data_IF_939508338907
#
_entry.id   IF_939508338907
#
_cell.length_a   1.000
_cell.length_b   1.000
_cell.length_c   1.000
_cell.angle_alpha   90.00
_cell.angle_beta   90.00
_cell.angle_gamma   90.00
#
_symmetry.space_group_name_H-M   'P 1'
#
loop_
_entity.id
_entity.type
_entity.pdbx_description
1 polymer ?
#
# COMPACT_ATOMS: atom_id res chain seq x y z
N UNK A 1 -22.75 46.26 54.70
CA UNK A 1 -22.39 44.61 54.97
C UNK A 1 -23.08 44.16 53.47
N UNK A 2 -21.99 44.35 52.79
CA UNK A 2 -22.06 43.74 51.10
C UNK A 2 -20.79 44.34 50.36
N UNK A 3 -19.48 43.39 50.54
CA UNK A 3 -18.47 44.30 49.98
C UNK A 3 -17.19 43.22 50.47
N UNK A 4 -17.88 41.94 50.47
CA UNK A 4 -16.71 40.38 50.89
C UNK A 4 -17.03 39.42 50.33
N UNK A 5 -18.29 39.48 49.51
CA UNK A 5 -18.67 38.54 48.87
C UNK A 5 -18.38 37.91 47.54
N UNK A 6 -18.09 39.53 46.93
CA UNK A 6 -18.12 39.77 44.94
C UNK A 6 -16.33 39.23 44.56
N UNK A 7 -15.73 39.25 45.26
CA UNK A 7 -13.81 38.74 44.76
C UNK A 7 -13.97 37.43 44.33
N UNK A 8 -14.63 36.35 45.55
CA UNK A 8 -14.37 35.14 44.78
C UNK A 8 -15.43 34.49 43.78
N UNK A 9 -16.16 35.30 43.30
CA UNK A 9 -16.79 35.38 42.15
C UNK A 9 -15.33 35.36 40.56
N UNK A 10 -14.74 36.14 40.62
CA UNK A 10 -13.98 36.65 40.19
C UNK A 10 -12.69 35.58 39.74
N UNK A 11 -12.18 34.64 40.25
CA UNK A 11 -10.85 33.72 40.61
C UNK A 11 -10.93 32.52 39.31
N UNK A 12 -12.80 32.99 38.71
CA UNK A 12 -12.45 32.05 37.97
C UNK A 12 -12.95 32.18 36.26
N UNK A 13 -12.63 33.80 36.23
CA UNK A 13 -12.30 34.13 34.71
C UNK A 13 -11.19 34.05 34.28
N UNK A 14 -10.76 33.29 33.13
CA UNK A 14 -9.75 33.31 32.46
C UNK A 14 -9.32 34.91 32.02
N UNK A 15 -8.37 35.13 31.98
CA UNK A 15 -7.73 36.69 31.64
C UNK A 15 -7.72 37.05 30.30
N UNK A 16 -9.03 37.74 30.26
CA UNK A 16 -9.24 38.13 28.68
C UNK A 16 -8.33 38.70 28.15
N UNK A 17 -7.33 38.39 27.29
CA UNK A 17 -6.57 38.99 26.27
C UNK A 17 -6.59 38.14 25.43
N UNK A 18 -6.83 38.81 24.47
CA UNK A 18 -7.19 37.93 23.06
C UNK A 18 -5.83 36.95 22.66
N UNK A 19 -4.33 37.51 22.60
CA UNK A 19 -3.66 37.30 22.73
C UNK A 19 -3.16 35.89 23.72
N UNK A 20 -3.74 35.75 24.89
CA UNK A 20 -3.58 34.74 25.42
C UNK A 20 -4.65 33.49 24.70
N UNK A 21 -5.72 33.96 24.50
CA UNK A 21 -6.40 33.06 23.28
C UNK A 21 -6.09 32.59 22.67
N UNK A 22 -5.31 33.22 21.47
CA UNK A 22 -4.69 33.10 20.40
C UNK A 22 -2.84 31.69 20.62
N UNK A 23 -2.49 32.31 21.56
CA UNK A 23 -1.33 31.26 22.37
C UNK A 23 -1.97 30.01 23.41
N UNK A 24 -2.97 29.98 23.28
CA UNK A 24 -3.53 29.03 23.89
C UNK A 24 -4.67 27.64 22.77
N UNK A 25 -4.76 28.67 21.80
CA UNK A 25 -5.11 27.73 20.58
C UNK A 25 -4.35 27.16 19.92
N UNK A 26 -3.17 27.97 19.47
CA UNK A 26 -1.27 27.38 19.05
C UNK A 26 -1.06 26.63 19.88
N UNK A 27 -1.06 26.26 21.07
CA UNK A 27 -0.68 25.31 22.02
C UNK A 27 -1.38 23.94 21.85
N UNK A 28 -2.67 24.09 21.84
CA UNK A 28 -3.92 22.83 21.36
C UNK A 28 -2.86 22.62 20.00
N UNK A 29 -2.96 23.61 18.97
CA UNK A 29 -2.83 22.60 17.82
C UNK A 29 -1.27 21.77 17.82
N UNK A 30 0.03 22.71 18.24
CA UNK A 30 1.35 21.82 18.92
C UNK A 30 1.49 20.79 18.89
N UNK A 31 0.52 20.53 20.67
CA UNK A 31 0.56 19.27 21.04
C UNK A 31 0.00 18.42 20.80
N UNK A 32 -1.41 18.21 19.58
CA UNK A 32 -1.74 17.90 18.83
C UNK A 32 -1.14 17.00 17.49
N UNK A 33 -0.20 17.93 16.84
CA UNK A 33 0.80 18.16 16.24
C UNK A 33 1.60 17.09 16.78
N UNK A 34 2.45 16.80 17.82
CA UNK A 34 3.36 16.32 18.30
C UNK A 34 2.42 14.46 18.82
N UNK A 35 1.62 14.90 19.50
CA UNK A 35 0.96 13.08 19.51
C UNK A 35 0.81 12.62 18.24
N UNK A 36 0.18 13.26 17.30
CA UNK A 36 -0.06 12.77 15.92
C UNK A 36 1.40 12.66 15.46
N UNK A 37 2.38 13.29 15.44
CA UNK A 37 3.85 12.68 15.22
C UNK A 37 4.30 11.36 16.10
N UNK A 38 4.02 11.30 17.17
CA UNK A 38 4.02 10.23 17.98
C UNK A 38 3.74 8.79 17.45
N UNK A 39 2.11 9.20 17.21
CA UNK A 39 1.55 8.04 16.90
C UNK A 39 2.13 7.33 15.39
N UNK A 40 2.55 8.46 14.45
CA UNK A 40 3.36 7.88 13.04
C UNK A 40 4.23 7.52 13.32
N UNK A 41 5.55 7.90 14.63
CA UNK A 41 6.61 7.37 14.76
C UNK A 41 6.39 5.99 15.05
N UNK A 42 5.34 5.51 15.32
CA UNK A 42 5.41 3.91 16.01
C UNK A 42 5.34 3.96 17.17
N UNK A 43 4.08 4.29 18.19
CA UNK A 43 4.35 3.89 19.33
C UNK A 43 4.43 2.39 19.99
N UNK A 44 5.32 2.01 20.13
CA UNK A 44 5.57 0.40 20.72
C UNK A 44 3.60 0.05 21.79
N UNK A 45 3.20 -1.33 21.57
CA UNK A 45 2.13 -1.77 21.72
C UNK A 45 1.46 -2.34 20.85
N UNK A 46 0.19 -3.17 21.62
CA UNK A 46 -0.88 -3.66 20.40
C UNK A 46 -2.25 -2.49 19.86
N UNK A 47 -1.62 -1.11 20.15
CA UNK A 47 -2.21 0.08 20.00
C UNK A 47 -1.84 0.82 19.16
N UNK A 48 -0.93 0.42 18.51
CA UNK A 48 0.07 1.39 17.69
C UNK A 48 -0.49 1.55 16.66
N UNK A 49 -0.64 2.46 15.69
CA UNK A 49 -1.16 2.21 14.79
C UNK A 49 -0.51 1.47 13.76
N UNK A 50 0.88 1.47 13.52
CA UNK A 50 1.85 0.55 12.66
C UNK A 50 1.80 -0.88 12.69
N UNK A 51 0.79 -0.82 14.01
CA UNK A 51 1.10 -2.78 14.48
C UNK A 51 -0.45 -3.25 13.65
N UNK A 52 -1.36 -2.11 13.86
CA UNK A 52 -3.07 -2.04 13.40
C UNK A 52 -2.58 -1.96 11.93
N UNK A 53 -2.28 -1.88 11.15
CA UNK A 53 -2.18 -1.17 9.80
C UNK A 53 -1.56 -2.54 9.48
N UNK A 54 -0.39 -3.23 10.19
CA UNK A 54 -0.01 -4.82 9.52
C UNK A 54 -0.49 -5.79 9.66
N UNK A 55 -1.39 -5.83 10.03
CA UNK A 55 -2.40 -6.91 10.36
C UNK A 55 -3.26 -7.40 8.65
N UNK A 56 -4.05 -5.83 8.80
CA UNK A 56 -4.84 -5.63 7.03
C UNK A 56 -3.75 -6.22 5.91
N UNK A 57 -2.63 -5.01 5.83
CA UNK A 57 -1.14 -5.68 5.25
C UNK A 57 -0.71 -7.13 4.80
N UNK A 58 -0.94 -7.53 6.40
CA UNK A 58 -0.80 -9.15 6.09
C UNK A 58 -1.66 -9.90 5.51
N UNK A 59 -2.55 -9.71 5.65
CA UNK A 59 -3.63 -10.23 5.23
C UNK A 59 -4.25 -9.81 3.46
N UNK A 60 -3.54 -8.74 2.67
CA UNK A 60 -3.61 -8.34 1.92
C UNK A 60 -2.52 -9.58 0.80
N UNK A 61 -0.95 -9.40 1.54
CA UNK A 61 -0.34 -10.50 1.21
C UNK A 61 -0.22 -11.67 1.09
N UNK A 62 -1.34 -12.39 1.98
CA UNK A 62 -1.92 -13.59 1.79
C UNK A 62 -3.40 -13.90 0.71
N UNK A 63 -4.08 -12.95 0.31
CA UNK A 63 -5.12 -12.93 -0.77
C UNK A 63 -4.45 -12.78 -1.77
N UNK A 64 -3.12 -12.15 -1.92
CA UNK A 64 -2.47 -12.17 -3.54
C UNK A 64 -1.61 -13.16 -3.60
N UNK A 65 -1.26 -13.72 -2.38
CA UNK A 65 -0.51 -15.27 -2.62
C UNK A 65 -1.29 -16.26 -3.08
N UNK A 66 -2.22 -16.28 -2.60
CA UNK A 66 -3.69 -17.15 -2.45
C UNK A 66 -3.95 -16.97 -4.22
N UNK A 67 -4.31 -15.89 -5.10
CA UNK A 67 -4.21 -15.47 -6.64
C UNK A 67 -3.10 -16.25 -7.27
N UNK A 68 -2.24 -16.78 -6.85
CA UNK A 68 -1.32 -17.61 -7.40
C UNK A 68 -1.91 -18.97 -8.31
N UNK A 69 -1.37 -18.96 -9.83
CA UNK A 69 -1.90 -20.27 -10.71
C UNK A 69 -0.93 -21.42 -9.84
N UNK A 70 -1.58 -22.79 -9.51
CA UNK A 70 -0.63 -23.96 -8.89
C UNK A 70 -0.62 -24.32 -10.57
N UNK A 71 0.32 -24.63 -10.96
CA UNK A 71 1.17 -25.25 -12.09
C UNK A 71 0.96 -26.47 -11.83
N UNK A 72 0.53 -26.95 -12.35
CA UNK A 72 0.60 -29.06 -12.30
C UNK A 72 1.44 -29.16 -12.94
N UNK A 73 2.64 -30.13 -13.19
CA UNK A 73 3.87 -30.66 -14.23
C UNK A 73 3.18 -32.05 -14.62
N UNK A 74 2.09 -32.51 -14.14
CA UNK A 74 1.56 -33.67 -14.75
C UNK A 74 -0.01 -33.00 -15.65
N UNK A 75 0.00 -33.94 -16.52
CA UNK A 75 -1.48 -34.22 -17.55
C UNK A 75 -2.52 -34.16 -16.61
N UNK A 76 -3.70 -33.75 -16.76
CA UNK A 76 -4.87 -33.92 -15.98
C UNK A 76 -4.92 -35.42 -16.02
N UNK A 77 -5.06 -36.00 -14.41
CA UNK A 77 -5.63 -37.29 -14.37
C UNK A 77 -7.12 -37.76 -14.68
N UNK A 78 -7.07 -38.77 -14.89
CA UNK A 78 -8.29 -40.05 -15.37
C UNK A 78 -8.97 -40.15 -14.18
N UNK A 79 -10.08 -39.71 -14.11
CA UNK A 79 -11.07 -39.63 -12.96
C UNK A 79 -11.09 -40.54 -12.06
N UNK A 80 -10.26 -40.29 -10.71
CA UNK A 80 -9.62 -41.26 -9.73
C UNK A 80 -8.23 -41.46 -9.76
N UNK A 81 -7.15 -40.47 -10.30
CA UNK A 81 -6.02 -40.69 -9.80
C UNK A 81 -5.57 -39.34 -9.67
N UNK A 82 -5.59 -38.50 -8.29
CA UNK A 82 -5.22 -37.37 -8.25
C UNK A 82 -3.79 -37.40 -7.55
N UNK A 83 -2.52 -37.22 -8.55
CA UNK A 83 -1.05 -37.04 -8.22
C UNK A 83 -1.23 -35.75 -7.89
N UNK A 84 -1.20 -35.79 -6.29
CA UNK A 84 -0.40 -34.43 -5.45
C UNK A 84 0.91 -34.40 -5.46
N UNK A 85 1.70 -33.46 -5.37
CA UNK A 85 3.26 -33.43 -4.89
C UNK A 85 2.79 -32.84 -3.61
N UNK A 86 4.25 -33.39 -2.80
CA UNK A 86 4.29 -32.99 -1.53
C UNK A 86 4.32 -31.50 -1.27
N UNK A 87 4.26 -30.82 -0.04
CA UNK A 87 4.41 -29.25 -0.41
C UNK A 87 5.60 -29.18 0.08
N UNK A 88 6.81 -28.43 -1.23
CA UNK A 88 8.27 -28.67 -0.50
C UNK A 88 8.39 -28.55 1.22
N UNK A 89 9.46 -28.92 1.75
CA UNK A 89 10.18 -28.39 3.27
C UNK A 89 10.80 -27.44 3.09
N UNK A 90 11.04 -26.87 2.34
CA UNK A 90 12.05 -25.50 1.87
C UNK A 90 10.55 -23.97 2.64
N UNK A 91 9.15 -24.67 2.09
CA UNK A 91 8.29 -23.49 1.87
C UNK A 91 7.90 -23.59 3.19
N UNK A 92 8.01 -24.83 3.93
CA UNK A 92 7.32 -24.61 5.04
C UNK A 92 6.81 -23.63 6.59
N UNK A 93 8.08 -22.65 6.13
CA UNK A 93 7.99 -21.59 7.09
C UNK A 93 7.80 -20.12 6.19
N UNK A 94 7.60 -20.46 5.01
CA UNK A 94 6.73 -19.16 4.28
C UNK A 94 5.06 -19.48 4.41
N UNK A 95 4.80 -20.86 4.63
CA UNK A 95 3.63 -21.11 4.31
C UNK A 95 2.82 -21.23 5.51
N UNK A 96 3.06 -21.21 6.36
CA UNK A 96 2.35 -21.45 7.80
C UNK A 96 1.36 -20.61 8.38
N UNK A 97 1.41 -19.44 8.04
CA UNK A 97 0.19 -18.06 8.65
C UNK A 97 -0.98 -18.25 7.35
N UNK A 98 -0.84 -18.92 6.47
CA UNK A 98 -2.03 -19.15 5.09
C UNK A 98 -2.63 -20.63 4.98
N UNK A 99 -2.27 -21.19 5.57
CA UNK A 99 -2.88 -23.01 5.20
C UNK A 99 -2.86 -23.98 6.28
N UNK A 100 -3.06 -23.42 7.65
CA UNK A 100 -3.53 -24.00 8.47
C UNK A 100 -5.06 -23.97 8.65
N UNK A 101 -5.94 -24.70 8.22
CA UNK A 101 -7.24 -24.73 8.29
C UNK A 101 -7.63 -25.94 6.96
N UNK A 102 -8.08 -26.75 7.60
CA UNK A 102 -8.63 -28.23 7.37
C UNK A 102 -9.74 -28.57 6.54
N UNK A 103 -8.91 -29.83 5.96
CA UNK A 103 -9.48 -30.45 4.94
C UNK A 103 -10.90 -30.66 4.63
N UNK A 104 -11.61 -30.44 3.75
CA UNK A 104 -12.61 -31.18 2.89
C UNK A 104 -12.88 -29.70 1.72
N UNK A 105 -13.08 -30.41 0.57
CA UNK A 105 -13.51 -30.01 -0.88
C UNK A 105 -13.28 -28.33 -0.99
N UNK A 106 -12.43 -28.37 -1.82
CA UNK A 106 -12.62 -26.79 -2.03
C UNK A 106 -11.91 -27.82 -3.98
N UNK A 107 -13.26 -27.84 -4.98
CA UNK A 107 -12.88 -28.45 -6.15
C UNK A 107 -11.39 -27.61 -7.15
N UNK A 108 -10.83 -28.24 -8.04
CA UNK A 108 -10.03 -27.96 -9.02
C UNK A 108 -10.08 -26.83 -9.29
N UNK A 109 -10.39 -25.77 -9.11
CA UNK A 109 -10.83 -24.38 -9.73
C UNK A 109 -9.79 -23.59 -9.71
N UNK A 110 -8.67 -23.99 -9.69
CA UNK A 110 -7.66 -23.60 -9.94
C UNK A 110 -5.76 -23.64 -10.39
N UNK A 111 -6.40 -25.28 -10.57
CA UNK A 111 -4.79 -26.55 -10.83
C UNK A 111 -4.95 -26.39 -12.99
N UNK A 112 -4.06 -25.78 -13.13
CA UNK A 112 -3.48 -25.34 -14.47
C UNK A 112 -2.55 -26.58 -14.74
N UNK A 113 -3.15 -27.61 -15.65
CA UNK A 113 -2.46 -29.00 -16.15
C UNK A 113 -1.60 -28.45 -17.83
N UNK A 114 -0.42 -29.16 -17.38
CA UNK A 114 0.89 -29.47 -18.65
C UNK A 114 -0.32 -29.69 -19.79
N UNK A 115 -1.41 -29.98 -20.23
CA UNK A 115 -2.02 -30.19 -21.68
C UNK A 115 -2.92 -29.08 -21.58
N UNK A 116 -3.49 -28.30 -20.33
CA UNK A 116 -3.79 -27.31 -20.97
C UNK A 116 -2.91 -25.88 -20.92
N UNK A 117 -2.27 -26.09 -20.43
CA UNK A 117 -1.10 -24.81 -20.88
C UNK A 117 -0.46 -25.39 -22.62
N UNK A 118 -0.69 -26.57 -23.29
CA UNK A 118 0.31 -27.08 -24.75
C UNK A 118 -0.80 -26.60 -25.30
N UNK A 119 -2.32 -26.57 -25.32
CA UNK A 119 -3.27 -26.65 -25.82
C UNK A 119 -3.44 -25.17 -26.16
N UNK A 120 -3.77 -23.97 -25.10
CA UNK A 120 -3.91 -22.50 -25.17
C UNK A 120 -2.08 -22.20 -25.71
N UNK A 121 -1.16 -23.15 -25.82
CA UNK A 121 -0.20 -22.51 -26.38
C UNK A 121 0.05 -23.13 -28.13
N UNK A 122 -1.09 -24.29 -28.23
CA UNK A 122 -0.75 -24.28 -29.87
C UNK A 122 -2.15 -23.56 -30.16
N UNK A 123 -2.91 -23.54 -29.80
CA UNK A 123 -4.30 -22.61 -30.33
C UNK A 123 -3.64 -21.00 -30.43
N UNK A 124 -2.41 -20.45 -29.78
CA UNK A 124 -2.02 -19.07 -29.55
C UNK A 124 -1.24 -19.37 -30.46
N UNK A 125 -0.55 -19.56 -31.35
CA UNK A 125 0.31 -20.09 -32.71
C UNK A 125 0.25 -18.92 -33.67
N UNK A 126 1.00 -18.49 -34.06
CA UNK A 126 0.44 -17.25 -35.24
C UNK A 126 2.04 -18.10 -36.07
N UNK A 127 2.75 -17.06 -36.60
CA UNK A 127 3.52 -17.52 -38.07
C UNK A 127 5.13 -17.64 -37.17
N UNK A 128 4.61 -17.80 -35.73
CA UNK A 128 6.50 -18.03 -35.23
C UNK A 128 7.08 -19.55 -35.61
N UNK A 129 8.53 -19.07 -35.22
CA UNK A 129 9.25 -20.26 -35.63
C UNK A 129 9.02 -21.82 -34.90
N UNK A 130 9.51 -22.72 -35.67
CA UNK A 130 8.91 -24.25 -35.15
C UNK A 130 10.16 -24.27 -33.57
N UNK A 131 9.46 -24.61 -32.48
CA UNK A 131 10.27 -23.99 -31.43
C UNK A 131 10.02 -23.10 -30.28
N UNK A 132 9.47 -22.27 -30.80
CA UNK A 132 9.04 -20.89 -30.20
C UNK A 132 8.06 -20.91 -29.73
N UNK A 133 7.42 -20.55 -27.99
CA UNK A 133 5.94 -20.58 -27.86
C UNK A 133 6.12 -19.23 -27.80
N UNK A 134 4.74 -18.18 -28.44
CA UNK A 134 4.33 -17.04 -28.28
C UNK A 134 3.98 -16.53 -27.06
N UNK A 135 4.82 -15.39 -26.92
CA UNK A 135 4.63 -14.67 -25.86
C UNK A 135 3.48 -13.91 -25.03
N UNK A 136 2.48 -13.98 -26.13
CA UNK A 136 1.13 -13.45 -25.61
C UNK A 136 0.35 -14.81 -24.50
N UNK A 137 0.84 -15.76 -24.69
CA UNK A 137 0.14 -17.06 -23.53
C UNK A 137 0.82 -16.83 -22.23
N UNK A 138 1.80 -16.09 -21.85
CA UNK A 138 2.84 -15.79 -20.91
C UNK A 138 1.77 -14.44 -20.17
N UNK A 139 1.63 -13.49 -21.38
CA UNK A 139 0.77 -12.35 -21.04
C UNK A 139 -0.45 -12.35 -20.15
N UNK A 140 -1.40 -13.18 -21.03
CA UNK A 140 -2.94 -13.71 -20.68
C UNK A 140 -2.33 -14.15 -19.24
N UNK A 141 -1.66 -15.56 -19.04
CA UNK A 141 -1.96 -16.01 -17.77
C UNK A 141 -1.53 -14.80 -16.60
N UNK A 142 -0.77 -13.95 -16.95
CA UNK A 142 -0.35 -12.72 -16.02
C UNK A 142 -1.38 -11.89 -16.19
N UNK A 143 -1.96 -11.70 -17.13
CA UNK A 143 -3.27 -10.33 -16.39
C UNK A 143 -4.22 -11.34 -15.92
N UNK A 144 -4.75 -12.30 -15.99
CA UNK A 144 -5.57 -13.22 -15.67
C UNK A 144 -5.56 -13.44 -14.25
N UNK A 145 -4.33 -13.03 -13.68
CA UNK A 145 -3.86 -13.55 -12.29
C UNK A 145 -3.81 -11.84 -11.86
N UNK A 146 -3.21 -10.33 -12.37
CA UNK A 146 -3.34 -9.61 -12.05
C UNK A 146 -4.77 -8.71 -12.08
N UNK A 147 -5.25 -8.76 -12.88
CA UNK A 147 -7.32 -8.58 -12.54
C UNK A 147 -7.59 -9.00 -11.14
N UNK A 148 -7.08 -10.34 -10.64
CA UNK A 148 -7.81 -10.57 -9.42
C UNK A 148 -6.95 -9.54 -8.44
N UNK A 149 -6.27 -8.64 -8.15
CA UNK A 149 -5.58 -7.88 -7.48
C UNK A 149 -5.97 -6.80 -6.90
N UNK A 150 -6.98 -6.54 -7.64
CA UNK A 150 -7.53 -4.92 -7.84
C UNK A 150 -8.83 -4.48 -6.41
N UNK A 151 -9.58 -6.03 -6.42
CA UNK A 151 -10.54 -6.48 -4.99
C UNK A 151 -9.54 -6.42 -3.99
N UNK A 152 -8.85 -7.02 -3.42
CA UNK A 152 -7.69 -7.16 -2.70
C UNK A 152 -6.99 -5.36 -2.18
N UNK A 153 -6.86 -5.12 -2.97
CA UNK A 153 -5.64 -3.89 -3.04
C UNK A 153 -7.19 -2.34 -2.35
N UNK A 154 -8.08 -2.47 -3.11
CA UNK A 154 -8.99 -1.70 -2.85
C UNK A 154 -9.75 -1.48 -1.16
N UNK A 155 -9.61 -3.13 -1.15
CA UNK A 155 -10.11 -3.60 0.42
C UNK A 155 -9.04 -3.20 1.57
N UNK A 156 -7.57 -3.39 1.38
CA UNK A 156 -6.64 -2.62 1.97
C UNK A 156 -6.84 -1.31 2.53
N UNK A 157 -6.65 -0.60 1.13
CA UNK A 157 -6.81 1.12 1.61
C UNK A 157 -7.98 1.14 2.40
N UNK A 158 -9.20 0.49 2.20
CA UNK A 158 -10.56 0.76 2.97
C UNK A 158 -10.19 0.28 4.46
N UNK A 159 -9.69 -0.80 4.78
CA UNK A 159 -9.33 -1.00 5.98
C UNK A 159 -8.46 -0.21 6.82
N UNK A 160 -7.11 0.41 5.84
CA UNK A 160 -6.52 1.37 6.78
C UNK A 160 -6.83 2.83 6.75
N UNK A 161 -7.70 2.91 5.97
CA UNK A 161 -8.37 4.25 6.33
C UNK A 161 -9.55 4.23 7.56
N UNK A 162 -10.39 3.17 7.50
CA UNK A 162 -11.23 2.94 9.07
C UNK A 162 -10.00 2.97 10.15
N UNK A 163 -8.69 2.36 10.16
CA UNK A 163 -8.22 2.46 11.29
C UNK A 163 -7.24 3.77 11.60
N UNK A 164 -7.06 4.62 10.52
CA UNK A 164 -6.90 6.23 10.64
C UNK A 164 -8.10 6.83 11.11
N UNK A 165 -9.08 6.44 10.40
CA UNK A 165 -10.37 7.34 11.03
C UNK A 165 -10.83 7.55 12.70
N UNK A 166 -10.59 5.91 13.54
CA UNK A 166 -10.75 5.67 14.13
C UNK A 166 -9.50 6.97 15.53
N UNK A 167 -8.24 6.22 14.96
CA UNK A 167 -7.40 7.22 15.78
C UNK A 167 -7.45 8.31 16.16
N UNK A 168 -7.76 9.19 14.51
CA UNK A 168 -8.27 10.71 14.70
C UNK A 168 -9.24 11.11 15.43
N UNK A 169 -10.43 10.56 14.96
CA UNK A 169 -11.53 10.89 16.38
C UNK A 169 -10.99 10.84 17.44
N UNK A 170 -10.20 9.66 18.04
CA UNK A 170 -9.36 9.88 19.52
C UNK A 170 -8.81 11.07 20.12
N UNK A 171 -7.52 11.50 19.00
CA UNK A 171 -6.67 12.50 19.31
C UNK A 171 -7.55 13.81 18.92
N UNK A 172 -8.10 13.53 18.27
CA UNK A 172 -9.62 15.24 18.20
C UNK A 172 -10.30 15.32 19.31
N UNK A 173 -11.12 14.18 19.84
CA UNK A 173 -11.74 14.37 20.80
C UNK A 173 -10.44 14.79 22.37
N UNK A 174 -9.52 14.22 22.39
CA UNK A 174 -8.51 14.03 23.47
C UNK A 174 -7.70 15.58 23.28
N UNK A 175 -7.67 16.17 22.70
CA UNK A 175 -7.28 17.81 22.50
C UNK A 175 -8.69 18.50 22.16
N UNK A 176 -9.34 18.59 21.70
CA UNK A 176 -10.31 19.70 21.96
C UNK A 176 -11.60 19.31 22.44
N UNK A 177 -11.75 18.20 23.15
CA UNK A 177 -13.55 18.13 23.73
C UNK A 177 -13.26 19.14 24.55
N UNK A 178 -12.43 19.57 25.53
CA UNK A 178 -12.81 20.89 26.17
C UNK A 178 -12.19 22.12 26.15
N UNK A 179 -12.70 22.62 24.80
CA UNK A 179 -12.49 23.58 24.10
C UNK A 179 -13.71 23.92 23.45
N UNK A 180 -14.35 25.34 24.31
CA UNK A 180 -15.40 25.58 23.10
C UNK A 180 -16.86 25.23 22.72
N UNK A 181 -17.18 24.58 23.71
CA UNK A 181 -18.66 23.58 24.13
C UNK A 181 -18.52 22.41 22.79
N UNK A 182 -17.31 22.09 22.08
CA UNK A 182 -17.63 21.37 21.41
C UNK A 182 -17.50 21.89 19.69
N UNK A 183 -17.93 23.14 19.70
CA UNK A 183 -17.73 23.55 17.90
C UNK A 183 -16.36 23.41 17.18
N UNK A 184 -15.19 23.95 18.00
CA UNK A 184 -14.01 23.70 17.57
C UNK A 184 -13.68 22.07 17.17
N UNK A 185 -13.63 21.21 18.40
CA UNK A 185 -13.70 19.74 17.99
C UNK A 185 -14.56 19.27 16.67
N UNK A 186 -16.07 20.20 16.53
CA UNK A 186 -16.50 19.54 15.12
C UNK A 186 -15.88 20.40 13.81
N UNK A 187 -15.59 21.53 13.82
CA UNK A 187 -14.65 22.14 12.86
C UNK A 187 -13.46 21.13 12.37
N UNK A 188 -12.48 20.91 13.21
CA UNK A 188 -11.17 20.41 13.05
C UNK A 188 -11.89 18.82 12.68
N UNK A 189 -12.75 18.39 13.31
CA UNK A 189 -13.10 16.25 12.81
C UNK A 189 -13.61 16.52 11.47
N UNK A 190 -14.65 17.58 10.82
CA UNK A 190 -14.94 17.45 9.55
C UNK A 190 -14.02 17.78 8.85
N UNK A 191 -13.12 19.08 8.73
CA UNK A 191 -11.53 19.02 8.01
C UNK A 191 -10.40 17.97 7.71
N UNK A 192 -10.83 17.17 9.19
CA UNK A 192 -9.91 16.26 9.47
C UNK A 192 -10.96 14.54 8.19
N UNK A 193 -11.82 14.50 8.33
CA UNK A 193 -12.52 13.40 7.98
C UNK A 193 -12.46 14.20 6.02
N UNK A 194 -12.66 15.28 5.52
CA UNK A 194 -12.32 16.07 4.12
C UNK A 194 -11.42 15.34 3.94
N UNK A 195 -10.15 15.69 4.86
CA UNK A 195 -8.45 15.15 4.26
C UNK A 195 -7.83 13.80 4.21
N UNK A 196 -8.58 13.05 5.23
CA UNK A 196 -8.72 11.76 4.91
C UNK A 196 -9.50 11.11 3.87
N UNK A 197 -10.70 11.18 3.55
CA UNK A 197 -11.50 11.03 2.20
C UNK A 197 -10.62 11.50 1.00
N UNK A 198 -9.80 12.39 0.92
CA UNK A 198 -9.24 12.76 -0.20
C UNK A 198 -8.19 11.94 0.05
N UNK A 199 -7.53 11.83 0.96
CA UNK A 199 -6.33 10.92 0.78
C UNK A 199 -6.29 9.55 0.54
N UNK A 200 -8.04 8.88 0.64
CA UNK A 200 -8.35 7.53 0.16
C UNK A 200 -8.88 7.40 -1.32
N UNK A 201 -9.36 8.67 -1.52
CA UNK A 201 -9.72 8.80 -2.97
C UNK A 201 -8.02 8.60 -3.79
N UNK A 202 -6.88 9.30 -3.37
CA UNK A 202 -5.75 9.67 -4.23
C UNK A 202 -5.46 7.98 -4.39
N UNK A 203 -5.45 7.23 -2.99
CA UNK A 203 -4.72 6.02 -2.93
C UNK A 203 -5.46 4.84 -3.90
N UNK A 204 -6.88 5.18 -4.31
CA UNK A 204 -7.28 4.43 -4.52
C UNK A 204 -7.56 4.48 -6.10
N UNK A 205 -7.15 5.95 -6.76
CA UNK A 205 -6.65 6.16 -7.97
C UNK A 205 -5.41 5.76 -8.17
N UNK A 206 -4.55 5.85 -7.15
CA UNK A 206 -2.81 5.04 -7.46
C UNK A 206 -3.19 3.36 -7.56
N UNK A 207 -3.78 2.88 -6.87
CA UNK A 207 -3.78 1.25 -7.14
C UNK A 207 -4.48 1.52 -8.75
N UNK A 208 -5.60 2.31 -8.91
CA UNK A 208 -6.13 2.10 -10.29
C UNK A 208 -5.22 2.06 -11.49
N UNK A 209 -4.00 3.12 -11.31
CA UNK A 209 -2.93 3.56 -12.00
C UNK A 209 -1.86 2.53 -12.04
N UNK A 210 -1.51 2.08 -10.95
CA UNK A 210 -1.00 0.56 -11.40
C UNK A 210 -1.06 -0.54 -12.04
N UNK A 211 -2.25 -0.52 -12.16
CA UNK A 211 -3.26 -1.63 -12.83
C UNK A 211 -3.35 -1.30 -14.03
N UNK A 212 -3.55 -0.01 -14.21
CA UNK A 212 -3.43 0.23 -15.99
C UNK A 212 -2.08 0.21 -16.14
N UNK A 213 -0.56 0.36 -15.83
CA UNK A 213 0.52 -0.25 -15.85
C UNK A 213 0.38 -1.66 -15.82
N UNK A 214 0.36 -2.40 -15.44
CA UNK A 214 0.32 -3.39 -15.33
C UNK A 214 0.17 -4.14 -16.35
N UNK A 215 -1.57 -3.81 -17.54
CA UNK A 215 -2.27 -3.89 -18.70
C UNK A 215 -1.19 -3.07 -20.05
N UNK A 216 -0.41 -2.66 -19.85
CA UNK A 216 0.97 -2.07 -21.36
C UNK A 216 1.48 -2.95 -21.14
N UNK A 217 2.03 -3.58 -22.84
CA UNK A 217 2.18 -4.86 -23.30
C UNK A 217 3.87 -4.74 -23.20
N UNK A 218 4.55 -3.37 -23.16
CA UNK A 218 5.76 -3.19 -22.42
C UNK A 218 6.43 -3.19 -21.40
N UNK A 219 5.36 -3.34 -20.12
CA UNK A 219 6.13 -3.91 -18.63
C UNK A 219 6.70 -5.01 -18.62
N UNK A 220 6.26 -5.62 -19.28
CA UNK A 220 6.97 -7.42 -19.07
C UNK A 220 8.43 -6.96 -19.84
N UNK A 221 8.47 -6.55 -20.74
CA UNK A 221 9.76 -6.29 -21.45
C UNK A 221 10.91 -5.66 -20.80
N UNK A 222 10.10 -4.66 -19.82
CA UNK A 222 11.02 -3.13 -19.22
C UNK A 222 12.01 -3.89 -18.26
N UNK A 223 11.51 -4.71 -17.01
CA UNK A 223 11.78 -5.24 -15.85
C UNK A 223 12.35 -6.53 -16.13
N UNK A 224 12.20 -7.14 -16.69
CA UNK A 224 13.05 -8.88 -17.18
C UNK A 224 14.23 -8.72 -17.71
N UNK A 225 14.60 -7.44 -18.39
CA UNK A 225 15.73 -6.98 -19.05
C UNK A 225 17.01 -6.73 -18.21
N UNK A 226 16.46 -5.84 -17.23
CA UNK A 226 17.08 -5.25 -16.07
C UNK A 226 17.75 -5.90 -15.26
N UNK A 227 16.85 -6.96 -14.61
CA UNK A 227 17.09 -8.03 -13.27
C UNK A 227 17.74 -9.21 -14.77
N UNK A 228 17.28 -9.71 -15.79
CA UNK A 228 18.62 -10.76 -16.37
C UNK A 228 20.05 -10.24 -16.61
N UNK A 229 20.16 -8.78 -17.36
CA UNK A 229 21.43 -8.16 -17.03
C UNK A 229 22.12 -8.11 -16.15
N UNK A 230 21.70 -7.63 -14.74
CA UNK A 230 22.31 -8.11 -13.58
C UNK A 230 23.03 -9.12 -12.78
N UNK A 231 21.93 -10.05 -13.18
CA UNK A 231 22.66 -11.56 -13.01
C UNK A 231 23.35 -12.72 -14.00
N UNK A 232 23.61 -12.02 -14.88
CA UNK A 232 24.83 -12.61 -16.04
C UNK A 232 26.01 -12.34 -15.31
N UNK A 233 27.00 -13.65 -15.54
CA UNK A 233 28.51 -13.71 -15.19
C UNK A 233 29.25 -12.47 -15.68
N UNK A 234 28.71 -11.85 -17.37
CA UNK A 234 29.42 -11.08 -17.56
C UNK A 234 29.79 -9.64 -17.13
N UNK A 235 28.66 -9.25 -16.86
CA UNK A 235 28.05 -7.96 -16.20
C UNK A 235 29.14 -7.68 -14.80
N UNK A 236 29.27 -8.81 -13.97
CA UNK A 236 30.20 -9.32 -12.61
C UNK A 236 31.70 -9.01 -13.36
N UNK A 237 32.16 -9.17 -14.29
CA UNK A 237 33.35 -9.96 -15.27
C UNK A 237 33.77 -8.06 -15.28
N UNK A 238 32.95 -7.26 -15.86
CA UNK A 238 33.03 -6.02 -16.22
C UNK A 238 33.20 -5.01 -15.07
N UNK A 239 32.12 -5.43 -13.96
CA UNK A 239 32.20 -4.38 -12.70
C UNK A 239 33.85 -4.83 -12.11
N UNK A 240 34.95 -5.45 -13.06
CA UNK A 240 36.43 -5.97 -12.09
C UNK A 240 37.09 -5.13 -12.99
N UNK A 241 36.85 -4.98 -14.34
CA UNK A 241 37.83 -3.82 -15.28
C UNK A 241 37.78 -2.64 -15.61
N UNK A 242 36.64 -2.33 -15.17
CA UNK A 242 36.16 -0.87 -14.82
C UNK A 242 36.64 0.46 -13.78
N UNK A 243 37.59 -0.38 -13.04
CA UNK A 243 38.24 -0.01 -12.01
C UNK A 243 39.08 1.26 -13.16
N UNK A 244 39.36 1.36 -14.10
CA UNK A 244 40.69 1.81 -14.79
C UNK A 244 40.26 2.53 -15.83
N UNK A 245 39.38 2.68 -16.24
CA UNK A 245 38.92 3.89 -17.37
C UNK A 245 37.24 4.31 -17.30
N UNK A 246 37.62 5.66 -16.50
CA UNK A 246 36.25 6.32 -16.63
C UNK A 246 37.11 7.10 -17.94
N UNK A 247 35.84 7.29 -18.81
CA UNK A 247 34.79 7.85 -19.30
C UNK A 247 34.08 7.75 -20.38
N UNK A 248 32.95 8.06 -21.40
CA UNK A 248 32.23 8.10 -22.33
C UNK A 248 31.50 6.98 -21.96
N UNK A 249 29.91 7.06 -21.50
CA UNK A 249 28.78 7.49 -21.64
C UNK A 249 27.76 7.61 -20.89
N UNK A 250 27.39 9.11 -19.77
CA UNK A 250 26.54 9.62 -19.06
C UNK A 250 25.44 9.25 -19.94
N UNK A 251 24.47 8.18 -19.55
CA UNK A 251 22.93 8.19 -19.74
C UNK A 251 22.15 9.31 -19.14
N UNK A 252 21.59 10.13 -19.85
CA UNK A 252 20.77 11.13 -19.53
C UNK A 252 19.84 10.30 -18.12
N UNK A 253 19.89 10.83 -16.83
CA UNK A 253 19.21 10.62 -16.01
C UNK A 253 17.87 11.66 -15.64
N UNK A 254 17.02 10.48 -16.91
CA UNK A 254 15.62 11.09 -16.90
C UNK A 254 14.71 10.97 -15.80
N UNK A 255 14.56 12.10 -14.83
CA UNK A 255 13.79 11.17 -13.85
C UNK A 255 12.18 10.84 -13.91
N UNK A 256 12.12 9.68 -13.25
CA UNK A 256 10.69 9.53 -13.43
C UNK A 256 10.01 10.18 -12.91
N UNK A 257 8.34 11.33 -13.71
CA UNK A 257 7.34 12.10 -13.72
C UNK A 257 7.00 11.71 -12.15
N UNK A 258 7.45 11.81 -10.66
CA UNK A 258 6.95 11.10 -9.64
C UNK A 258 5.72 11.96 -9.81
N UNK A 259 4.47 11.48 -9.50
CA UNK A 259 3.24 11.65 -9.38
C UNK A 259 2.67 12.58 -7.98
N UNK A 260 3.85 11.62 -6.98
CA UNK A 260 3.83 12.81 -5.61
C UNK A 260 4.55 13.83 -5.36
N UNK A 261 5.19 14.60 -6.29
CA UNK A 261 5.99 15.42 -6.36
C UNK A 261 5.22 17.01 -6.96
N UNK A 262 4.08 16.86 -7.02
CA UNK A 262 3.01 18.07 -7.05
C UNK A 262 2.13 18.02 -6.25
N UNK A 263 2.17 17.95 -4.93
CA UNK A 263 1.63 18.06 -3.46
C UNK A 263 2.58 18.44 -2.48
N UNK A 264 3.77 18.75 -3.13
CA UNK A 264 4.46 19.83 -1.89
C UNK A 264 4.86 21.21 -2.06
N UNK A 265 4.01 21.90 -2.93
CA UNK A 265 3.69 23.70 -3.43
C UNK A 265 2.48 24.23 -3.37
N UNK A 266 2.27 24.18 -2.67
CA UNK A 266 1.39 25.22 -2.09
C UNK A 266 1.02 25.82 -0.81
N UNK A 267 1.97 26.16 0.01
CA UNK A 267 1.88 26.61 1.02
C UNK A 267 2.34 28.60 0.85
N UNK A 268 1.23 29.56 0.90
CA UNK A 268 1.38 31.04 1.53
C UNK A 268 2.53 31.73 1.12
N UNK A 269 2.48 32.75 -0.09
CA UNK A 269 1.53 33.80 0.35
C UNK A 269 2.82 35.03 -0.66
N UNK A 270 2.34 36.86 0.07
CA UNK A 270 1.25 37.24 -0.09
C UNK A 270 0.26 38.37 -0.86
N UNK A 271 -0.60 38.66 -0.48
CA UNK A 271 -1.41 39.85 -1.17
C UNK A 271 -1.12 41.30 -0.75
N UNK A 272 -1.04 42.08 -0.92
CA UNK A 272 -1.22 43.41 -1.42
C UNK A 272 0.19 44.30 -1.32
N UNK A 273 0.58 45.91 -1.66
CA UNK A 273 -0.66 46.69 -1.64
C UNK A 273 -1.72 46.66 -2.86
#
# INVERSE_FOLDING_TARGET
MLSFLQLDQLSCRPSASIQNALNEVAKLIKDFDADMRRHIGGVPYKEGIVQQIRIPCDRFRRDIRRTAPEFCPFEEPEPGRKKTLAAPEFLKHEEEEGRKGEGEGKDGDGLIYVNEVYQRMQESRSRELPGHFPHIIQREYIKDVVIKWESPATRLCEEVYAILTELMKKLVYKHFATFGQGMLEHQIRLIMHEHLTHCLHVAKQGVNWLMKIQDDPLWGMRTGYAQARSASPISKQNARVSSTTSRIYDTPNIPAPNPFSQLVTNEYGPTLP
#
